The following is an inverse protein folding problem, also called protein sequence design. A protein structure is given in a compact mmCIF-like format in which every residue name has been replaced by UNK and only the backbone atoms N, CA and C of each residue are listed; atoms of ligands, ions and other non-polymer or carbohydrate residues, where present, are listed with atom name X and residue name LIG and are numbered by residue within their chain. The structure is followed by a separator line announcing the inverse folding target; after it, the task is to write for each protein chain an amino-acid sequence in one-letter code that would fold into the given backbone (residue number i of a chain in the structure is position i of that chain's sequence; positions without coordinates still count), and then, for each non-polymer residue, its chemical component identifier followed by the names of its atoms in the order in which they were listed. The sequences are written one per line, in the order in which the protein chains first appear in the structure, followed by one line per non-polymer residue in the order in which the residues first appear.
data_IF_428315664302
#
_entry.id   IF_428315664302
#
_cell.length_a   1.000
_cell.length_b   1.000
_cell.length_c   1.000
_cell.angle_alpha   90.00
_cell.angle_beta   90.00
_cell.angle_gamma   90.00
#
_symmetry.space_group_name_H-M   'P 1'
#
loop_
_entity.id
_entity.type
_entity.pdbx_description
1 polymer ?
#
# COMPACT_ATOMS: atom_id res chain seq x y z
N UNK A 1 -2.57 9.87 6.80
CA UNK A 1 -3.90 9.66 5.74
C UNK A 1 -3.35 8.81 4.92
N UNK A 2 -2.65 8.18 4.52
CA UNK A 2 -2.13 7.45 3.52
C UNK A 2 -2.26 5.90 3.90
N UNK A 3 -1.55 5.80 5.31
CA UNK A 3 -1.93 4.56 5.49
C UNK A 3 -3.69 3.58 6.28
N UNK A 4 -4.33 4.62 5.97
CA UNK A 4 -5.93 4.76 6.35
C UNK A 4 -6.90 4.57 4.90
N UNK A 5 -6.12 5.18 4.22
CA UNK A 5 -6.84 4.98 2.50
C UNK A 5 -6.39 3.55 2.38
N UNK A 6 -4.59 2.94 2.40
CA UNK A 6 -4.34 1.77 1.91
C UNK A 6 -5.40 0.49 2.64
N UNK A 7 -5.30 0.66 4.30
CA UNK A 7 -5.66 -0.43 5.24
C UNK A 7 -7.20 -0.76 4.53
N UNK A 8 -7.70 0.30 4.42
CA UNK A 8 -9.33 0.53 4.04
C UNK A 8 -9.46 -0.48 2.29
N UNK A 9 -8.67 -0.05 1.47
CA UNK A 9 -8.33 -0.52 0.63
C UNK A 9 -8.23 -2.34 0.52
N UNK A 10 -7.55 -2.53 1.21
CA UNK A 10 -6.84 -3.96 1.73
C UNK A 10 -8.23 -5.02 1.93
N UNK A 11 -8.89 -3.80 3.22
CA UNK A 11 -9.93 -4.63 3.51
C UNK A 11 -11.26 -4.86 2.35
N UNK A 12 -11.56 -3.89 1.63
CA UNK A 12 -12.25 -4.33 0.21
C UNK A 12 -12.21 -5.03 -0.54
N UNK A 13 -11.00 -5.00 -0.54
CA UNK A 13 -10.38 -5.81 -1.75
C UNK A 13 -10.47 -7.54 -1.62
N UNK A 14 -9.73 -7.64 -0.30
CA UNK A 14 -10.40 -9.00 0.46
C UNK A 14 -11.70 -9.19 0.82
N UNK A 15 -12.70 -8.37 1.12
CA UNK A 15 -13.76 -8.94 1.05
C UNK A 15 -14.76 -9.22 -0.56
N UNK A 16 -14.43 -8.25 -1.12
CA UNK A 16 -15.15 -8.29 -2.92
C UNK A 16 -14.01 -9.84 -3.74
N UNK A 17 -12.96 -10.26 -2.91
CA UNK A 17 -12.24 -11.47 -3.45
C UNK A 17 -12.99 -12.50 -2.78
N UNK A 18 -13.22 -12.73 -1.29
CA UNK A 18 -14.36 -13.68 -0.88
C UNK A 18 -15.80 -13.94 -1.13
N UNK A 19 -16.07 -12.80 -2.16
CA UNK A 19 -17.57 -12.45 -2.49
C UNK A 19 -17.56 -12.54 -4.59
N UNK A 20 -16.33 -12.80 -5.17
CA UNK A 20 -16.29 -13.09 -6.38
C UNK A 20 -16.26 -14.28 -6.96
N UNK A 21 -17.27 -14.69 -7.43
CA UNK A 21 -17.62 -16.43 -8.10
C UNK A 21 -16.77 -16.03 -9.89
N UNK A 22 -15.96 -14.99 -10.11
CA UNK A 22 -15.39 -14.32 -11.47
C UNK A 22 -13.71 -15.22 -11.19
N UNK A 23 -13.65 -15.94 -11.71
CA UNK A 23 -12.80 -16.34 -11.81
C UNK A 23 -11.39 -14.73 -12.07
N UNK A 24 -11.70 -14.33 -13.48
CA UNK A 24 -11.11 -13.34 -14.02
C UNK A 24 -10.61 -12.23 -12.72
N UNK A 25 -11.86 -11.64 -11.92
CA UNK A 25 -11.89 -10.74 -10.95
C UNK A 25 -11.10 -11.23 -9.98
N UNK A 26 -11.12 -12.36 -9.46
CA UNK A 26 -10.38 -13.40 -8.34
C UNK A 26 -8.67 -13.07 -8.93
N UNK A 27 -8.69 -12.98 -10.19
CA UNK A 27 -7.36 -12.82 -10.44
C UNK A 27 -7.15 -11.17 -10.32
N UNK A 28 -7.85 -11.02 -10.72
CA UNK A 28 -7.60 -9.10 -10.85
C UNK A 28 -7.19 -8.44 -9.11
N UNK A 29 -8.21 -9.49 -8.43
CA UNK A 29 -7.90 -8.86 -6.93
C UNK A 29 -6.88 -9.04 -6.28
N UNK A 30 -6.08 -10.54 -6.55
CA UNK A 30 -4.85 -11.15 -6.03
C UNK A 30 -3.76 -10.30 -6.58
N UNK A 31 -3.85 -9.97 -7.66
CA UNK A 31 -2.46 -9.04 -8.33
C UNK A 31 -2.42 -7.25 -7.55
N UNK A 32 -3.74 -7.44 -7.34
CA UNK A 32 -4.03 -5.56 -6.39
C UNK A 32 -3.82 -5.57 -5.19
N UNK A 33 -4.11 -6.87 -4.86
CA UNK A 33 -3.42 -7.09 -3.37
C UNK A 33 -1.97 -7.40 -3.40
N UNK A 34 -1.41 -7.68 -4.00
CA UNK A 34 -0.13 -8.08 -4.27
C UNK A 34 0.76 -6.68 -4.15
N UNK A 35 0.56 -5.71 -5.08
CA UNK A 35 0.67 -4.36 -5.54
C UNK A 35 0.75 -3.75 -4.46
N UNK A 36 -0.64 -3.40 -3.62
CA UNK A 36 -0.65 -3.08 -2.02
C UNK A 36 0.25 -3.57 -0.98
N UNK A 37 0.52 -4.65 -0.96
CA UNK A 37 1.48 -5.18 -0.02
C UNK A 37 3.62 -4.80 -0.51
N UNK A 38 3.39 -5.06 -1.87
CA UNK A 38 4.81 -4.73 -2.01
C UNK A 38 5.36 -3.29 -1.31
N UNK A 39 4.26 -2.33 -2.04
CA UNK A 39 4.25 -0.60 -1.91
C UNK A 39 4.53 -0.83 -0.56
N UNK A 40 3.74 -1.60 0.87
CA UNK A 40 4.03 -0.86 2.20
C UNK A 40 5.77 -1.60 2.41
N UNK A 41 6.13 -2.94 1.97
CA UNK A 41 7.50 -3.13 2.14
C UNK A 41 8.28 -2.44 1.39
N UNK A 42 8.53 -1.26 0.40
CA UNK A 42 9.03 -0.65 0.04
C UNK A 42 9.06 0.40 0.81
N UNK A 43 8.10 1.02 0.74
CA UNK A 43 7.37 2.30 2.02
C UNK A 43 8.13 2.34 3.60
N UNK A 44 8.02 1.35 4.18
CA UNK A 44 8.52 0.70 5.32
C UNK A 44 10.29 0.34 5.37
N UNK A 45 10.60 0.24 4.09
CA UNK A 45 11.86 0.39 3.83
C UNK A 45 12.61 1.60 3.35
N UNK A 46 12.28 2.67 2.92
CA UNK A 46 12.72 4.32 2.84
C UNK A 46 13.58 4.73 4.49
N UNK A 47 14.56 4.66 4.27
CA UNK A 47 14.87 5.74 5.44
C UNK A 47 14.71 6.95 5.32
N UNK A 48 14.33 7.43 6.60
CA UNK A 48 13.64 9.06 6.59
C UNK A 48 15.18 9.80 6.53
N UNK A 49 15.75 9.83 5.67
CA UNK A 49 16.92 10.75 5.28
C UNK A 49 16.70 12.35 4.59
N UNK A 50 17.46 13.02 5.09
CA UNK A 50 17.53 14.65 4.44
C UNK A 50 15.78 15.70 4.39
N UNK A 51 15.57 15.46 5.92
CA UNK A 51 15.61 16.74 5.74
C UNK A 51 16.77 17.51 6.51
N UNK A 52 17.18 18.34 5.56
CA UNK A 52 18.93 19.43 5.60
C UNK A 52 18.03 20.29 6.87
N UNK A 53 19.13 20.12 7.95
CA UNK A 53 18.66 21.17 9.01
C UNK A 53 19.13 22.51 8.55
N UNK A 54 17.99 23.62 8.85
CA UNK A 54 18.17 25.03 8.02
C UNK A 54 19.32 25.66 8.95
N UNK A 55 19.73 25.36 9.99
CA UNK A 55 20.77 26.14 11.03
C UNK A 55 22.39 25.68 10.23
N UNK A 56 22.76 25.38 9.38
CA UNK A 56 24.41 25.80 8.69
C UNK A 56 24.03 27.24 7.95
N UNK A 57 24.27 27.85 9.38
CA UNK A 57 24.71 29.30 9.01
C UNK A 57 26.22 29.89 10.01
N UNK A 58 27.04 29.26 9.82
CA UNK A 58 27.97 29.64 10.80
C UNK A 58 29.70 29.89 9.76
#
# INVERSE_FOLDING_TARGET
MPDFIRDENLKLYRAALAQSTDEEQRRVLLVLLRLLVVEQAETASRPKQFAPDPDEDY
#
